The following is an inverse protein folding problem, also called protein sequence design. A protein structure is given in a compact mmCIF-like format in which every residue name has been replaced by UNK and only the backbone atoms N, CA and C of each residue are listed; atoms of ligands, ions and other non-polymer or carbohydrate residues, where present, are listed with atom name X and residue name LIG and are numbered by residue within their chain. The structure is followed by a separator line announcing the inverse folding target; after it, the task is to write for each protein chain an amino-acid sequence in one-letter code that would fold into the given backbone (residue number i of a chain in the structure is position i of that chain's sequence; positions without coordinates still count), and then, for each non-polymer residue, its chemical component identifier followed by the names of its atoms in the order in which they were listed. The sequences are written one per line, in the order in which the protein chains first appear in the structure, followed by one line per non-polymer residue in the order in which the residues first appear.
data_IF_402822107237
#
_entry.id   IF_402822107237
#
_cell.length_a   1.000
_cell.length_b   1.000
_cell.length_c   1.000
_cell.angle_alpha   90.00
_cell.angle_beta   90.00
_cell.angle_gamma   90.00
#
_symmetry.space_group_name_H-M   'P 1'
#
loop_
_entity.id
_entity.type
_entity.pdbx_description
1 polymer ?
#
# COMPACT_ATOMS: atom_id res chain seq x y z
N UNK A 1 10.88 -10.52 -58.19
CA UNK A 1 10.20 -9.35 -58.48
C UNK A 1 9.49 -9.23 -57.08
N UNK A 2 9.52 -8.18 -56.09
CA UNK A 2 8.74 -7.72 -54.54
C UNK A 2 7.60 -7.13 -55.21
N UNK A 3 6.45 -8.00 -55.13
CA UNK A 3 5.12 -7.50 -55.16
C UNK A 3 4.99 -6.09 -53.90
N UNK A 4 5.10 -5.10 -54.04
CA UNK A 4 4.66 -4.18 -52.59
C UNK A 4 2.91 -4.24 -52.03
N UNK A 5 3.03 -4.48 -51.04
CA UNK A 5 1.83 -4.47 -49.94
C UNK A 5 2.00 -2.84 -48.68
N UNK A 6 0.99 -1.77 -49.34
CA UNK A 6 0.73 -0.61 -48.28
C UNK A 6 -0.01 -1.37 -47.52
N UNK A 7 0.36 -1.06 -45.94
CA UNK A 7 -0.81 -1.10 -45.15
C UNK A 7 -0.47 0.19 -44.29
N UNK A 8 -1.60 0.72 -44.21
CA UNK A 8 -2.08 2.15 -43.74
C UNK A 8 -2.16 1.58 -41.83
N UNK A 9 -1.50 3.01 -42.00
CA UNK A 9 -1.59 3.06 -40.24
C UNK A 9 -2.90 3.21 -39.68
N UNK A 10 -3.59 2.35 -39.50
CA UNK A 10 -4.70 2.46 -38.40
C UNK A 10 -3.76 2.76 -36.67
N UNK A 11 -4.01 4.14 -36.57
CA UNK A 11 -4.14 4.20 -34.86
C UNK A 11 -5.44 4.10 -34.03
N UNK A 12 -5.58 3.01 -34.06
CA UNK A 12 -6.35 2.66 -32.46
C UNK A 12 -6.18 3.27 -31.38
N UNK A 13 -6.71 4.10 -30.75
CA UNK A 13 -6.73 4.45 -29.23
C UNK A 13 -6.36 3.08 -28.40
N UNK A 14 -5.68 3.73 -26.98
CA UNK A 14 -6.03 3.48 -26.35
C UNK A 14 -6.49 2.21 -25.39
N UNK A 15 -6.47 0.94 -25.40
CA UNK A 15 -6.42 0.35 -24.18
C UNK A 15 -5.04 0.00 -23.49
N UNK A 16 -5.40 0.44 -21.96
CA UNK A 16 -4.06 0.38 -21.34
C UNK A 16 -3.67 -1.04 -20.97
N UNK A 17 -3.05 -1.52 -21.50
CA UNK A 17 -2.11 -3.06 -21.27
C UNK A 17 -2.68 -4.00 -19.93
N UNK A 18 -3.47 -4.61 -19.98
CA UNK A 18 -4.15 -5.29 -18.94
C UNK A 18 -2.34 -6.34 -18.29
N UNK A 19 -1.47 -5.53 -17.46
CA UNK A 19 -0.89 -5.98 -16.79
C UNK A 19 -1.25 -6.82 -15.50
N UNK A 20 -1.73 -7.86 -15.91
CA UNK A 20 -2.03 -9.02 -14.61
C UNK A 20 -0.28 -9.31 -14.18
N UNK A 21 -0.14 -8.45 -13.01
CA UNK A 21 0.93 -9.42 -11.95
C UNK A 21 -0.05 -10.03 -11.00
N UNK A 22 -0.53 -11.00 -11.45
CA UNK A 22 -1.30 -12.50 -10.47
C UNK A 22 0.18 -12.87 -10.01
N UNK A 23 0.46 -13.44 -9.00
CA UNK A 23 1.84 -13.95 -8.14
C UNK A 23 2.91 -13.39 -7.73
N UNK A 24 2.89 -13.53 -6.22
CA UNK A 24 3.04 -14.13 -5.53
C UNK A 24 2.26 -14.58 -4.35
N UNK A 25 1.31 -15.66 -4.18
CA UNK A 25 0.99 -16.65 -3.33
C UNK A 25 2.47 -16.83 -2.64
N UNK A 26 3.17 -16.25 -1.71
CA UNK A 26 3.59 -17.57 -0.62
C UNK A 26 2.77 -17.73 -0.18
N UNK A 27 1.74 -19.06 0.32
CA UNK A 27 1.15 -19.72 0.95
C UNK A 27 1.60 -21.14 0.78
N UNK A 28 1.90 -22.01 1.61
CA UNK A 28 1.84 -22.04 3.42
C UNK A 28 2.95 -22.48 4.00
N UNK A 29 3.80 -21.46 4.67
CA UNK A 29 4.31 -22.24 5.65
C UNK A 29 4.48 -21.34 7.22
N UNK A 30 3.74 -22.25 8.01
CA UNK A 30 3.48 -21.63 9.63
C UNK A 30 4.73 -21.44 9.77
N UNK A 31 5.64 -20.27 9.75
CA UNK A 31 6.63 -19.45 10.52
C UNK A 31 5.94 -18.38 10.98
N UNK A 32 5.35 -18.28 11.79
CA UNK A 32 5.10 -17.13 12.92
C UNK A 32 5.51 -15.62 12.97
N UNK A 33 6.67 -15.25 12.02
CA UNK A 33 7.50 -13.98 11.84
C UNK A 33 7.21 -13.95 10.35
N UNK A 34 6.35 -13.73 9.94
CA UNK A 34 5.87 -13.08 8.20
C UNK A 34 6.27 -11.86 8.04
N UNK A 35 7.21 -11.65 6.99
CA UNK A 35 7.58 -10.58 6.04
C UNK A 35 6.02 -9.86 4.95
N UNK A 36 5.34 -8.80 5.27
CA UNK A 36 4.28 -9.00 3.90
C UNK A 36 4.46 -7.56 3.59
N UNK A 37 4.66 -7.55 2.43
CA UNK A 37 5.01 -6.94 1.46
C UNK A 37 4.18 -5.90 -0.17
N UNK A 38 3.45 -4.72 -0.08
CA UNK A 38 3.47 -4.17 -1.26
C UNK A 38 4.10 -3.37 -1.93
N UNK A 39 4.19 -3.78 -3.00
CA UNK A 39 5.72 -2.44 -4.08
C UNK A 39 4.50 -2.68 -5.30
N UNK A 40 3.76 -1.68 -5.33
CA UNK A 40 3.41 -1.17 -6.90
C UNK A 40 3.84 0.61 -7.15
N UNK A 41 4.15 0.37 -8.25
CA UNK A 41 4.23 1.75 -9.18
C UNK A 41 2.95 2.76 -9.51
N UNK A 42 2.13 1.78 -9.05
CA UNK A 42 0.42 2.28 -9.38
C UNK A 42 -0.63 2.14 -8.60
N UNK A 43 -0.46 1.68 -7.34
CA UNK A 43 -1.42 0.92 -6.29
C UNK A 43 -1.91 1.77 -4.75
N UNK A 44 -3.11 1.49 -4.69
CA UNK A 44 -3.46 2.29 -3.67
C UNK A 44 -5.17 1.20 -3.27
N UNK A 45 -5.36 0.35 -2.78
CA UNK A 45 -6.15 -0.10 -2.22
C UNK A 45 -5.91 -0.74 -0.70
N UNK A 46 -6.26 -0.45 0.83
CA UNK A 46 -5.62 -1.22 2.10
C UNK A 46 -6.96 -2.07 2.49
N UNK A 47 -6.81 -3.41 2.60
CA UNK A 47 -7.88 -4.21 2.90
C UNK A 47 -7.14 -4.93 3.74
N UNK A 48 -7.69 -5.60 5.05
CA UNK A 48 -7.37 -6.30 5.71
C UNK A 48 -8.10 -7.53 5.32
N UNK A 49 -7.23 -9.09 5.81
CA UNK A 49 -7.99 -10.20 6.05
C UNK A 49 -7.44 -10.46 7.51
N UNK A 50 -8.77 -10.65 8.14
CA UNK A 50 -8.46 -11.03 9.48
C UNK A 50 -7.97 -12.27 9.46
N UNK A 51 -6.83 -12.88 10.11
CA UNK A 51 -6.18 -14.07 10.95
C UNK A 51 -6.77 -15.07 11.19
N UNK A 52 -6.69 -16.21 10.94
CA UNK A 52 -7.73 -17.33 11.43
C UNK A 52 -7.34 -17.76 13.20
N UNK A 53 -7.83 -17.32 13.80
CA UNK A 53 -7.75 -17.95 14.80
C UNK A 53 -7.65 -19.07 15.09
N UNK A 54 -6.22 -19.40 15.00
CA UNK A 54 -5.48 -20.69 16.12
C UNK A 54 -4.68 -20.51 17.12
N UNK A 55 -5.00 -20.27 18.14
CA UNK A 55 -4.19 -20.48 19.22
C UNK A 55 -3.11 -19.78 19.56
N UNK A 56 -3.57 -19.02 20.60
CA UNK A 56 -2.63 -17.57 21.45
C UNK A 56 -1.78 -17.11 20.41
N UNK A 57 -1.68 -16.81 19.41
CA UNK A 57 -1.09 -15.91 18.36
C UNK A 57 -1.68 -15.00 17.41
N UNK A 58 -1.99 -13.52 17.59
CA UNK A 58 -3.20 -12.87 16.79
C UNK A 58 -2.42 -12.45 15.52
N UNK A 59 -1.96 -13.11 14.38
CA UNK A 59 -1.36 -11.92 13.55
C UNK A 59 -2.21 -11.90 12.21
N UNK A 60 -2.49 -10.47 11.99
CA UNK A 60 -2.88 -9.88 10.89
C UNK A 60 -2.70 -10.08 9.56
N UNK A 61 -3.05 -10.51 8.38
CA UNK A 61 -2.75 -10.92 6.65
C UNK A 61 -3.83 -9.19 6.24
N UNK A 62 -2.65 -8.89 6.01
CA UNK A 62 -3.18 -7.66 4.85
C UNK A 62 -3.23 -7.92 3.75
N UNK A 63 -4.05 -7.64 2.77
CA UNK A 63 -4.42 -7.41 1.75
C UNK A 63 -4.80 -6.30 0.74
N UNK A 64 -3.35 -6.34 0.28
CA UNK A 64 -3.43 -5.21 -0.57
C UNK A 64 -3.56 -5.10 -1.85
N UNK A 65 -4.92 -4.50 -2.17
CA UNK A 65 -5.59 -4.27 -3.51
C UNK A 65 -4.54 -2.75 -4.51
N UNK A 66 -4.79 -2.71 -5.71
CA UNK A 66 -4.31 -1.84 -6.64
C UNK A 66 -4.70 -1.05 -7.16
N UNK A 67 -4.75 0.59 -7.64
CA UNK A 67 -5.68 1.70 -8.54
C UNK A 67 -3.95 2.43 -8.84
N UNK A 68 -4.27 2.26 -10.33
CA UNK A 68 -3.80 3.31 -10.77
C UNK A 68 -3.42 4.46 -10.77
N UNK A 69 -2.30 4.68 -10.28
CA UNK A 69 -1.88 5.95 -9.62
C UNK A 69 -0.54 6.86 -10.31
N UNK A 70 0.02 6.34 -11.27
CA UNK A 70 0.85 7.55 -12.31
C UNK A 70 1.08 6.05 -13.44
N UNK A 71 1.54 7.13 -14.68
CA UNK A 71 1.66 6.60 -16.05
C UNK A 71 3.20 6.09 -15.94
N UNK A 72 4.06 6.96 -14.67
CA UNK A 72 5.46 6.59 -15.06
C UNK A 72 5.66 7.03 -13.38
N UNK A 73 5.70 6.10 -12.27
CA UNK A 73 6.54 6.63 -11.25
C UNK A 73 8.17 6.86 -11.14
N UNK A 74 8.33 7.85 -10.05
CA UNK A 74 9.82 8.46 -10.17
C UNK A 74 10.24 8.46 -9.05
N UNK A 75 11.33 8.58 -8.80
CA UNK A 75 11.76 9.42 -7.33
C UNK A 75 12.05 8.34 -6.18
N UNK A 76 11.53 6.70 -6.50
CA UNK A 76 10.74 6.16 -5.43
C UNK A 76 11.52 5.85 -4.79
N UNK A 77 11.40 5.14 -3.55
CA UNK A 77 12.40 5.30 -2.02
C UNK A 77 11.56 4.32 -1.15
N UNK A 78 12.03 3.53 -0.44
CA UNK A 78 11.41 2.79 0.94
C UNK A 78 12.15 2.94 2.15
N UNK A 79 11.52 3.50 2.97
CA UNK A 79 12.20 4.02 4.47
C UNK A 79 12.37 2.63 5.10
N UNK A 80 13.12 3.11 6.17
CA UNK A 80 13.42 2.02 7.24
C UNK A 80 12.49 1.93 8.09
N UNK A 81 12.47 1.07 8.92
CA UNK A 81 10.98 0.78 9.68
C UNK A 81 11.12 2.09 10.71
N UNK A 82 9.68 2.42 10.40
CA UNK A 82 9.53 3.76 10.73
C UNK A 82 8.96 3.64 12.94
N UNK A 83 9.05 2.46 13.39
CA UNK A 83 8.27 2.11 14.53
C UNK A 83 9.37 0.89 14.80
N UNK A 84 9.82 0.90 15.99
CA UNK A 84 10.32 -0.27 17.04
C UNK A 84 8.65 -1.21 17.54
N UNK A 85 8.83 -2.18 17.38
CA UNK A 85 7.66 -3.09 18.30
C UNK A 85 7.06 -2.44 19.36
N UNK A 86 5.50 -2.28 19.85
CA UNK A 86 4.81 -1.99 20.90
C UNK A 86 4.90 -0.67 20.71
N UNK A 87 5.68 0.33 19.68
CA UNK A 87 5.47 1.77 19.29
C UNK A 87 4.44 2.15 18.21
N UNK A 88 4.30 3.21 18.82
CA UNK A 88 3.46 4.14 17.99
C UNK A 88 4.13 4.14 16.37
N UNK A 89 3.92 4.94 15.18
CA UNK A 89 4.28 5.83 14.65
C UNK A 89 3.34 6.54 13.64
N UNK A 90 3.84 7.70 13.43
CA UNK A 90 2.79 8.69 12.46
C UNK A 90 4.34 8.82 10.76
N UNK A 91 3.59 8.49 9.93
CA UNK A 91 5.30 8.40 8.67
C UNK A 91 4.03 9.14 7.54
N UNK A 92 4.83 10.25 7.10
CA UNK A 92 3.98 10.63 5.74
C UNK A 92 5.50 10.84 5.13
N UNK A 93 5.24 10.81 3.58
CA UNK A 93 5.73 10.41 2.03
C UNK A 93 6.20 12.19 1.93
N UNK A 94 7.29 12.84 1.67
CA UNK A 94 8.10 14.02 0.76
C UNK A 94 6.94 14.63 0.37
N UNK A 95 7.56 16.21 0.13
CA UNK A 95 6.51 16.75 -0.55
C UNK A 95 6.59 15.73 -1.82
N UNK A 96 5.36 16.29 -2.98
CA UNK A 96 4.56 15.57 -4.09
C UNK A 96 4.97 14.30 -3.93
N UNK A 97 5.22 13.42 -2.82
CA UNK A 97 5.10 12.13 -3.42
C UNK A 97 3.92 11.44 -2.71
N UNK A 98 4.05 10.40 -3.24
CA UNK A 98 2.38 9.50 -2.28
C UNK A 98 3.69 8.31 -1.62
N UNK A 99 2.42 8.20 -0.88
CA UNK A 99 2.88 6.19 -0.28
C UNK A 99 3.32 5.55 -1.57
N UNK A 100 3.33 4.52 -2.16
CA UNK A 100 3.20 3.01 -3.44
C UNK A 100 3.29 1.91 -3.18
N UNK A 101 3.45 1.89 -1.74
CA UNK A 101 3.54 0.49 -0.91
C UNK A 101 3.70 0.48 0.77
N UNK A 102 3.71 -0.53 1.23
CA UNK A 102 3.74 -0.77 2.83
C UNK A 102 4.47 -2.26 2.55
N UNK A 103 5.55 -2.45 3.91
CA UNK A 103 5.88 -3.57 4.32
C UNK A 103 5.75 -3.55 5.62
N UNK A 104 5.36 -4.90 6.04
CA UNK A 104 5.90 -5.05 7.47
C UNK A 104 6.10 -6.13 7.59
N UNK A 105 7.12 -6.34 9.02
CA UNK A 105 7.52 -7.93 9.77
C UNK A 105 7.04 -7.88 11.51
N UNK A 106 6.47 -9.05 11.10
CA UNK A 106 5.89 -9.50 12.48
C UNK A 106 6.89 -10.11 13.30
N UNK A 107 6.70 -10.23 14.29
CA UNK A 107 7.68 -10.58 16.02
C UNK A 107 6.71 -11.61 16.84
N UNK A 108 6.83 -13.03 17.14
CA UNK A 108 6.07 -13.40 17.80
C UNK A 108 5.96 -12.55 19.32
N UNK A 109 7.21 -12.73 19.58
CA UNK A 109 7.76 -12.39 21.37
C UNK A 109 6.72 -11.02 21.60
N UNK A 110 6.50 -9.92 20.54
CA UNK A 110 5.72 -9.22 20.81
C UNK A 110 4.53 -9.17 20.20
N UNK A 111 3.73 -10.12 19.47
CA UNK A 111 2.84 -9.74 19.03
C UNK A 111 2.33 -8.95 17.92
N UNK A 112 3.68 -8.27 17.46
CA UNK A 112 3.65 -6.87 17.08
C UNK A 112 4.03 -6.82 15.60
N UNK A 113 4.03 -5.76 15.01
CA UNK A 113 4.58 -5.53 13.35
C UNK A 113 5.29 -3.94 13.68
N UNK A 114 7.06 -4.63 12.78
CA UNK A 114 7.21 -3.10 12.31
C UNK A 114 7.24 -2.91 10.96
N UNK A 115 6.79 -1.40 10.61
CA UNK A 115 6.55 -1.18 9.65
C UNK A 115 7.34 -0.17 8.71
N UNK A 116 7.32 -0.09 7.50
CA UNK A 116 8.29 0.52 6.17
C UNK A 116 7.08 1.13 5.50
N UNK A 117 7.70 1.79 4.69
CA UNK A 117 6.25 2.60 3.45
C UNK A 117 7.26 2.67 2.55
N UNK A 118 7.08 2.77 1.29
CA UNK A 118 7.42 2.92 0.08
C UNK A 118 7.23 4.71 -0.28
N UNK A 119 7.77 5.20 -0.63
CA UNK A 119 6.96 6.64 -1.38
C UNK A 119 7.49 6.63 -2.70
N UNK A 120 6.99 7.21 -3.97
CA UNK A 120 6.93 7.68 -5.23
C UNK A 120 6.23 8.82 -5.24
N UNK A 121 6.86 9.48 -6.58
CA UNK A 121 6.62 10.51 -6.95
C UNK A 121 6.60 10.59 -8.43
N UNK A 122 6.15 11.38 -9.15
CA UNK A 122 5.75 11.35 -10.57
C UNK A 122 6.24 12.71 -11.13
N UNK A 123 6.06 13.04 -12.76
CA UNK A 123 6.25 14.26 -13.51
C UNK A 123 4.98 15.37 -13.50
N UNK A 124 4.71 15.95 -13.60
CA UNK A 124 3.44 17.01 -13.24
C UNK A 124 2.93 16.31 -12.50
N UNK A 125 3.14 15.88 -10.81
CA UNK A 125 2.46 16.04 -9.95
C UNK A 125 2.45 16.23 -8.80
N UNK A 126 1.68 18.15 -7.97
CA UNK A 126 1.75 17.86 -6.85
C UNK A 126 0.65 17.46 -5.59
N UNK A 127 0.58 16.48 -4.57
CA UNK A 127 0.24 16.82 -3.62
C UNK A 127 -0.38 17.62 -3.18
N UNK A 128 -2.08 18.05 -3.22
CA UNK A 128 -3.06 19.45 -2.83
C UNK A 128 -3.41 18.71 -1.51
N UNK A 129 -5.09 19.22 -1.70
CA UNK A 129 -5.53 19.07 -0.26
C UNK A 129 -5.58 18.03 0.18
N UNK A 130 -4.80 17.77 1.55
CA UNK A 130 -4.99 16.52 2.57
C UNK A 130 -5.87 16.32 3.40
N UNK A 131 -5.97 15.57 3.82
CA UNK A 131 -7.23 14.91 4.86
C UNK A 131 -6.68 14.31 5.42
N UNK A 132 -6.47 13.85 6.91
CA UNK A 132 -6.72 12.61 7.68
C UNK A 132 -7.95 11.85 7.83
N UNK A 133 -8.31 10.69 8.03
CA UNK A 133 -9.06 10.29 8.54
C UNK A 133 -9.19 10.01 10.16
N UNK A 134 -10.75 9.47 10.52
CA UNK A 134 -10.60 9.07 12.19
C UNK A 134 -10.23 7.81 11.91
N UNK A 135 -9.88 7.04 12.81
CA UNK A 135 -9.62 5.40 12.92
C UNK A 135 -10.06 4.82 12.21
N UNK A 136 -9.76 3.79 11.24
CA UNK A 136 -10.44 3.09 10.24
C UNK A 136 -11.20 2.08 10.35
N UNK A 137 -10.66 1.44 11.51
CA UNK A 137 -10.81 0.43 12.39
C UNK A 137 -10.94 0.37 13.90
N UNK A 138 -11.39 -0.51 14.42
CA UNK A 138 -11.54 -1.10 15.82
C UNK A 138 -10.02 -2.30 15.93
N UNK A 139 -10.11 -2.39 17.37
CA UNK A 139 -9.16 -3.83 17.53
C UNK A 139 -9.81 -4.89 17.09
N UNK A 140 -8.94 -6.33 16.75
CA UNK A 140 -9.49 -7.66 16.02
C UNK A 140 -10.81 -7.75 15.28
N UNK A 141 -10.72 -6.47 14.72
CA UNK A 141 -11.65 -6.15 13.84
C UNK A 141 -11.58 -6.27 12.24
N UNK A 142 -11.79 -6.74 11.21
CA UNK A 142 -11.42 -6.91 9.68
C UNK A 142 -11.91 -5.54 9.44
N UNK A 143 -11.19 -4.23 8.38
CA UNK A 143 -11.55 -3.62 8.21
C UNK A 143 -10.88 -3.70 6.46
N UNK A 144 -11.83 -2.65 5.86
CA UNK A 144 -11.44 -2.46 4.61
C UNK A 144 -10.84 -1.04 4.24
N UNK A 145 -9.94 -0.20 4.05
CA UNK A 145 -9.97 0.87 3.54
C UNK A 145 -9.97 1.68 2.11
N UNK A 146 -10.88 2.12 1.69
CA UNK A 146 -10.70 2.22 -0.11
C UNK A 146 -10.16 4.12 0.44
N UNK A 147 -8.96 4.81 -0.44
CA UNK A 147 -8.50 6.01 -0.71
C UNK A 147 -10.06 6.65 -1.68
N UNK A 148 -10.61 7.73 -0.90
CA UNK A 148 -11.72 8.42 -1.91
C UNK A 148 -11.13 8.83 -3.07
N UNK A 149 -12.31 8.94 -3.83
CA UNK A 149 -11.79 9.04 -5.60
C UNK A 149 -10.85 10.52 -5.99
N UNK A 150 -10.12 10.29 -6.79
CA UNK A 150 -9.10 11.42 -7.02
C UNK A 150 -8.09 11.83 -6.03
N UNK A 151 -8.36 11.06 -5.00
CA UNK A 151 -6.76 10.85 -4.10
C UNK A 151 -6.44 9.67 -3.51
N UNK A 152 -5.17 9.89 -3.13
CA UNK A 152 -3.76 9.16 -3.02
C UNK A 152 -3.27 9.81 -1.46
N UNK A 153 -2.67 8.10 -1.12
CA UNK A 153 -2.22 7.90 0.58
C UNK A 153 -1.21 8.85 0.48
N UNK A 154 -0.79 9.65 1.34
CA UNK A 154 0.47 10.55 1.44
C UNK A 154 0.99 10.05 2.98
N UNK A 155 0.22 9.97 4.04
CA UNK A 155 0.69 9.25 5.03
C UNK A 155 0.12 8.47 6.06
N UNK A 156 0.37 7.77 6.82
CA UNK A 156 0.18 6.27 8.03
C UNK A 156 0.27 6.45 9.24
N UNK A 157 -0.66 6.67 10.24
CA UNK A 157 -0.50 6.70 11.43
C UNK A 157 -1.34 5.59 12.37
N UNK A 158 -0.32 5.14 13.31
CA UNK A 158 -0.82 3.72 13.71
C UNK A 158 -0.12 3.45 15.29
N UNK A 159 -1.15 2.93 15.85
CA UNK A 159 -0.55 2.81 17.48
C UNK A 159 -1.24 1.01 17.83
N UNK A 160 -0.25 0.48 18.51
CA UNK A 160 -0.05 -0.93 19.36
C UNK A 160 -0.96 -0.96 20.35
N UNK A 161 -1.84 -1.97 21.01
CA UNK A 161 -2.43 -2.01 21.85
C UNK A 161 -2.40 -3.34 22.83
N UNK A 162 -1.59 -3.62 23.52
CA UNK A 162 -1.28 -5.23 23.93
C UNK A 162 -2.40 -5.75 24.39
N UNK A 163 -3.04 -5.24 24.81
CA UNK A 163 -4.31 -5.79 25.71
C UNK A 163 -4.72 -7.01 24.33
N UNK A 164 -4.99 -6.10 22.96
CA UNK A 164 -5.48 -6.71 21.95
C UNK A 164 -4.36 -7.69 21.12
N UNK A 165 -3.41 -7.12 21.28
CA UNK A 165 -1.78 -7.51 20.56
C UNK A 165 -2.51 -7.11 18.98
N UNK A 166 -2.67 -6.12 18.92
CA UNK A 166 -3.21 -5.08 17.98
C UNK A 166 -3.04 -3.79 17.74
N UNK A 167 -3.05 -3.10 16.52
CA UNK A 167 -2.90 -1.53 15.98
C UNK A 167 -3.95 -0.76 15.44
N UNK A 168 -4.49 -0.13 15.72
CA UNK A 168 -5.61 1.15 15.41
C UNK A 168 -4.73 1.70 13.93
N UNK A 169 -5.27 2.07 13.20
CA UNK A 169 -5.22 2.87 12.33
C UNK A 169 -5.82 4.16 11.34
N UNK A 170 -4.57 5.09 11.45
CA UNK A 170 -5.62 6.52 10.47
C UNK A 170 -4.54 6.27 9.22
N UNK A 171 -5.46 7.11 8.01
CA UNK A 171 -4.74 7.37 6.64
C UNK A 171 -4.52 9.24 6.61
N UNK A 172 -3.66 9.56 5.73
CA UNK A 172 -3.93 10.56 5.08
C UNK A 172 -3.93 10.35 3.66
N UNK A 173 -5.19 11.07 3.17
CA UNK A 173 -5.14 11.03 1.63
C UNK A 173 -5.25 12.33 0.65
N UNK A 174 -4.58 12.33 0.05
CA UNK A 174 -4.54 13.93 -0.49
C UNK A 174 -5.06 13.54 -1.86
N UNK A 175 -5.83 14.91 -2.72
CA UNK A 175 -6.40 15.12 -3.76
C UNK A 175 -4.98 15.52 -4.58
N UNK A 176 -4.40 15.64 -5.80
CA UNK A 176 -3.42 15.97 -6.75
C UNK A 176 -4.07 17.14 -7.57
N UNK A 177 -2.78 18.10 -7.81
CA UNK A 177 -2.93 19.17 -8.81
C UNK A 177 -1.43 19.06 -9.75
N UNK A 178 -1.15 19.31 -10.97
CA UNK A 178 0.13 19.28 -11.90
C UNK A 178 0.88 20.90 -11.12
N UNK A 179 2.10 20.89 -11.17
CA UNK A 179 3.09 21.04 -11.32
C UNK A 179 4.64 20.06 -12.04
#
# INVERSE_FOLDING_TARGET
MVQQGHRSRLSINGAPTLLILVWAPQKPLKSHEESQSLYSSSCWCVGQRKSEHHNKYEDRLWDFGCKATFDTATNCFTSSYVNAFDKPFSYQCPSHQVITGMHSYHENKYEDRRWKFTCCGASNFCTDTCQWTNYVNWFDEAFTFNVPPNSYLNAAESYHENKYEDRRWKFQHCTRRSC
#
